data_IF_305160282236
#
_entry.id   IF_305160282236
#
_cell.length_a   1.000
_cell.length_b   1.000
_cell.length_c   1.000
_cell.angle_alpha   90.00
_cell.angle_beta   90.00
_cell.angle_gamma   90.00
#
_symmetry.space_group_name_H-M   'P 1'
#
loop_
_entity.id
_entity.type
_entity.pdbx_description
1 polymer ?
#
# COMPACT_ATOMS: atom_id res chain seq x y z
N UNK A 1 2.68 -18.29 25.15
CA UNK A 1 2.44 -19.36 24.73
C UNK A 1 1.47 -19.59 23.50
N UNK A 2 2.24 -18.75 22.40
CA UNK A 2 1.90 -19.17 21.00
C UNK A 2 2.52 -18.29 20.38
N UNK A 3 4.33 -18.72 20.37
CA UNK A 3 5.20 -17.90 19.71
C UNK A 3 5.16 -18.20 18.38
N UNK A 4 3.99 -18.47 17.29
CA UNK A 4 3.94 -18.77 16.27
C UNK A 4 3.41 -17.51 15.15
N UNK A 5 4.38 -16.86 15.11
CA UNK A 5 4.03 -15.68 13.61
C UNK A 5 3.12 -16.06 12.68
N UNK A 6 1.81 -15.58 12.81
CA UNK A 6 1.08 -16.20 11.52
C UNK A 6 1.47 -15.70 10.70
N UNK A 7 1.33 -16.93 9.61
CA UNK A 7 2.05 -16.36 8.33
C UNK A 7 1.60 -15.14 7.47
N UNK A 8 -0.04 -15.07 7.61
CA UNK A 8 0.02 -14.05 6.92
C UNK A 8 0.62 -12.36 7.89
N UNK A 9 1.27 -12.02 8.63
CA UNK A 9 2.16 -11.01 9.32
C UNK A 9 3.70 -11.05 8.38
N UNK A 10 3.91 -12.25 7.75
CA UNK A 10 5.21 -11.94 6.87
C UNK A 10 5.12 -11.43 5.64
N UNK A 11 5.66 -10.57 6.41
CA UNK A 11 5.72 -9.98 4.75
C UNK A 11 6.78 -10.45 3.54
N UNK A 12 7.19 -11.38 3.27
CA UNK A 12 8.04 -12.16 2.94
C UNK A 12 6.70 -13.04 1.87
N UNK A 13 5.82 -13.55 2.92
CA UNK A 13 4.81 -14.35 2.18
C UNK A 13 4.05 -13.38 1.33
N UNK A 14 3.72 -12.18 1.93
CA UNK A 14 2.38 -11.06 1.55
C UNK A 14 3.48 -10.97 -0.32
N UNK A 15 4.66 -10.32 0.18
CA UNK A 15 5.75 -10.52 -1.22
C UNK A 15 5.33 -11.95 -2.39
N UNK A 16 5.65 -12.85 -2.30
CA UNK A 16 5.51 -14.15 -2.84
C UNK A 16 4.36 -14.47 -3.29
N UNK A 17 3.05 -13.90 -2.85
CA UNK A 17 1.75 -13.66 -3.30
C UNK A 17 1.81 -12.78 -4.37
N UNK A 18 1.99 -11.70 -4.09
CA UNK A 18 1.98 -10.54 -5.00
C UNK A 18 3.32 -10.89 -6.38
N UNK A 19 3.77 -11.58 -5.84
CA UNK A 19 4.54 -11.97 -7.34
C UNK A 19 4.67 -12.87 -8.11
N UNK A 20 3.63 -14.12 -7.54
CA UNK A 20 3.12 -15.07 -8.40
C UNK A 20 1.49 -14.83 -8.78
N UNK A 21 0.73 -13.77 -8.01
CA UNK A 21 -0.69 -13.78 -8.59
C UNK A 21 -0.59 -13.27 -9.99
N UNK A 22 0.06 -12.72 -10.42
CA UNK A 22 -0.36 -11.92 -11.37
C UNK A 22 -0.26 -13.03 -12.94
N UNK A 23 0.69 -14.20 -12.76
CA UNK A 23 0.64 -15.37 -13.42
C UNK A 23 -0.77 -16.56 -13.27
N UNK A 24 -0.67 -16.54 -12.05
CA UNK A 24 -1.72 -17.28 -12.04
C UNK A 24 -3.16 -16.70 -12.40
N UNK A 25 -3.15 -15.63 -12.33
CA UNK A 25 -4.25 -15.09 -13.00
C UNK A 25 -4.82 -14.65 -14.34
N UNK A 26 -3.27 -14.59 -15.24
CA UNK A 26 -2.86 -14.67 -17.00
C UNK A 26 -3.53 -16.12 -16.89
N UNK A 27 -2.82 -17.36 -16.16
CA UNK A 27 -3.70 -18.55 -16.65
C UNK A 27 -5.52 -18.91 -16.85
N UNK A 28 -6.03 -18.19 -15.77
CA UNK A 28 -6.98 -18.33 -15.06
C UNK A 28 -8.43 -17.49 -16.51
N UNK A 29 -7.28 -16.80 -17.69
CA UNK A 29 -7.80 -16.12 -18.33
C UNK A 29 -8.23 -14.58 -18.53
N UNK A 30 -7.94 -13.98 -16.54
CA UNK A 30 -7.60 -12.75 -16.77
C UNK A 30 -6.11 -12.22 -16.74
N UNK A 31 -6.32 -11.62 -18.02
CA UNK A 31 -5.18 -10.79 -18.39
C UNK A 31 -4.69 -9.65 -17.39
N UNK A 32 -4.23 -9.73 -16.48
CA UNK A 32 -3.53 -8.52 -15.67
C UNK A 32 -2.17 -7.67 -16.47
N UNK A 33 -2.72 -6.74 -17.37
CA UNK A 33 -1.25 -6.23 -18.17
C UNK A 33 -0.92 -5.30 -17.30
N UNK A 34 0.76 -5.06 -17.39
CA UNK A 34 1.30 -4.51 -16.58
C UNK A 34 0.66 -2.40 -16.88
N UNK A 35 -0.33 -2.41 -17.52
CA UNK A 35 -0.85 -1.23 -17.55
C UNK A 35 -2.33 -1.03 -16.49
N UNK A 36 -2.42 -2.12 -16.35
CA UNK A 36 -3.63 -2.54 -15.14
C UNK A 36 -2.57 -2.24 -13.85
N UNK A 37 -1.63 -3.36 -13.65
CA UNK A 37 -1.06 -3.08 -12.17
C UNK A 37 0.01 -1.38 -12.05
N UNK A 38 0.18 -1.04 -13.22
CA UNK A 38 0.12 0.78 -12.89
C UNK A 38 -0.59 1.46 -12.45
N UNK A 39 -1.96 1.26 -12.82
CA UNK A 39 -3.00 1.73 -12.43
C UNK A 39 -3.74 1.58 -11.33
N UNK A 40 -3.37 0.76 -10.95
CA UNK A 40 -3.70 0.09 -9.53
C UNK A 40 -2.94 0.78 -8.50
N UNK A 41 -1.94 1.37 -8.67
CA UNK A 41 -0.72 1.73 -8.09
C UNK A 41 -0.46 2.73 -8.00
N UNK A 42 -0.87 3.94 -9.18
CA UNK A 42 -1.57 4.83 -9.17
C UNK A 42 -2.51 5.25 -8.14
N UNK A 43 -3.79 4.52 -7.89
CA UNK A 43 -4.84 4.92 -7.77
C UNK A 43 -4.43 4.78 -5.88
N UNK A 44 -3.81 3.64 -5.59
CA UNK A 44 -3.09 3.58 -4.00
C UNK A 44 -2.30 5.03 -3.87
N UNK A 45 -1.27 5.50 -4.97
CA UNK A 45 -0.90 6.60 -4.48
C UNK A 45 -1.54 7.89 -4.44
N UNK A 46 -2.68 8.48 -5.12
CA UNK A 46 -3.72 9.27 -5.09
C UNK A 46 -4.51 8.96 -4.19
N UNK A 47 -4.19 8.16 -3.30
CA UNK A 47 -5.19 8.07 -1.70
C UNK A 47 -4.00 8.26 -0.86
N UNK A 48 -3.06 7.64 -0.86
CA UNK A 48 -1.41 7.92 0.25
C UNK A 48 -2.02 9.52 0.25
N UNK A 49 -1.76 10.14 -1.51
CA UNK A 49 -1.09 11.54 -1.12
C UNK A 49 -3.02 12.35 -1.04
N UNK A 50 -3.24 12.00 -1.00
CA UNK A 50 -4.76 12.87 -0.23
C UNK A 50 -4.69 12.79 0.47
N UNK A 51 -4.78 11.41 1.75
CA UNK A 51 -4.44 11.34 3.12
C UNK A 51 -3.53 12.20 3.40
N UNK A 52 -2.40 12.07 2.96
CA UNK A 52 -0.97 13.28 3.50
C UNK A 52 -1.34 14.15 3.22
N UNK A 53 -2.22 14.40 2.34
CA UNK A 53 -2.22 16.54 2.06
C UNK A 53 -3.50 16.89 3.23
N UNK A 54 -4.16 15.79 3.49
CA UNK A 54 -5.31 16.19 4.33
C UNK A 54 -4.33 16.20 5.73
N UNK A 55 -3.75 15.28 6.25
CA UNK A 55 -3.15 15.55 6.96
C UNK A 55 -1.88 16.52 7.56
N UNK A 56 -1.34 17.05 6.43
CA UNK A 56 -0.46 17.91 6.34
C UNK A 56 -1.20 19.55 6.69
N UNK A 57 -2.25 19.71 5.70
CA UNK A 57 -3.38 20.69 6.41
C UNK A 57 -3.73 20.85 7.72
N UNK A 58 -4.01 19.38 8.71
CA UNK A 58 -4.60 18.92 9.84
C UNK A 58 -3.31 19.45 10.79
N UNK A 59 -2.30 18.88 10.32
CA UNK A 59 -1.05 19.39 11.26
C UNK A 59 -0.51 20.89 11.21
N UNK A 60 -0.81 21.20 10.07
CA UNK A 60 -0.62 22.87 9.80
C UNK A 60 -1.42 23.69 10.67
N UNK A 61 -2.55 23.62 10.72
CA UNK A 61 -3.53 24.05 11.73
C UNK A 61 -3.91 23.71 13.15
N UNK A 62 -3.12 22.23 13.42
CA UNK A 62 -3.12 22.04 14.64
C UNK A 62 -1.90 22.39 15.51
N UNK A 63 -0.76 23.02 14.56
CA UNK A 63 0.88 23.44 14.80
C UNK A 63 0.72 25.20 15.97
N UNK A 64 0.07 25.00 17.08
CA UNK A 64 -0.23 25.79 18.00
C UNK A 64 1.36 26.52 18.84
N UNK A 65 2.46 25.51 18.97
CA UNK A 65 3.49 25.25 19.37
C UNK A 65 4.61 25.93 18.14
N UNK A 66 5.55 27.10 18.35
CA UNK A 66 6.78 27.38 17.64
C UNK A 66 7.31 26.19 17.11
N UNK A 67 7.79 25.79 16.17
CA UNK A 67 9.45 25.18 15.62
C UNK A 67 10.74 25.79 15.70
N UNK A 68 10.77 26.32 16.81
CA UNK A 68 12.22 27.01 16.52
C UNK A 68 12.22 27.09 18.34
N UNK A 69 13.72 27.58 18.83
CA UNK A 69 14.24 28.02 19.72
C UNK A 69 13.22 29.60 19.88
#
# INVERSE_FOLDING_TARGET
MNDVKSFLASKTIWGAVIAVAPTVLGMLGLNVTGADAAEAAQHVNAIITAAGGLLVVYGRVKATKAIGK
#
